data_IF_296486786128
#
_entry.id   IF_296486786128
#
_cell.length_a   1.000
_cell.length_b   1.000
_cell.length_c   1.000
_cell.angle_alpha   90.00
_cell.angle_beta   90.00
_cell.angle_gamma   90.00
#
_symmetry.space_group_name_H-M   'P 1'
#
loop_
_entity.id
_entity.type
_entity.pdbx_description
1 polymer ?
#
# COMPACT_ATOMS: atom_id res chain seq x y z
N UNK A 1 -10.22 18.08 12.26
CA UNK A 1 -10.94 18.34 10.47
C UNK A 1 -11.13 19.30 9.78
N UNK A 2 -11.19 20.65 10.49
CA UNK A 2 -10.85 22.11 9.54
C UNK A 2 -9.89 22.20 9.31
N UNK A 3 -8.45 21.77 9.79
CA UNK A 3 -7.62 21.85 9.72
C UNK A 3 -6.41 21.01 8.95
N UNK A 4 -7.34 20.24 8.29
CA UNK A 4 -6.53 19.57 7.27
C UNK A 4 -7.48 19.80 6.29
N UNK A 5 -8.48 20.54 5.95
CA UNK A 5 -8.91 21.02 5.19
C UNK A 5 -8.18 22.04 4.45
N UNK A 6 -7.97 23.01 5.42
CA UNK A 6 -7.27 24.02 5.62
C UNK A 6 -5.44 24.46 4.97
N UNK A 7 -4.93 23.34 5.44
CA UNK A 7 -3.56 23.07 5.42
C UNK A 7 -2.87 21.91 4.41
N UNK A 8 -4.11 21.25 4.21
CA UNK A 8 -3.50 20.09 2.79
C UNK A 8 -4.14 19.93 1.98
N UNK A 9 -5.40 20.06 1.85
CA UNK A 9 -6.48 19.80 0.58
C UNK A 9 -6.50 21.15 0.11
N UNK A 10 -6.70 22.13 0.41
CA UNK A 10 -6.77 23.67 0.31
C UNK A 10 -5.15 23.95 -1.12
N UNK A 11 -4.32 23.51 -0.39
CA UNK A 11 -2.76 24.00 -0.73
C UNK A 11 -2.79 23.17 -2.25
N UNK A 12 -3.16 21.98 -2.32
CA UNK A 12 -3.14 20.90 -3.36
C UNK A 12 -4.04 21.16 -4.25
N UNK A 13 -5.25 22.01 -3.97
CA UNK A 13 -6.53 22.42 -4.86
C UNK A 13 -7.80 21.65 -4.88
N UNK A 14 -7.77 20.43 -3.53
CA UNK A 14 -8.89 19.39 -3.52
C UNK A 14 -9.79 20.16 -1.90
N UNK A 15 -11.19 19.37 -2.79
CA UNK A 15 -11.94 19.65 -1.58
C UNK A 15 -12.49 17.63 -1.32
N UNK A 16 -12.53 17.96 0.01
CA UNK A 16 -12.86 16.29 1.12
C UNK A 16 -13.61 15.41 -0.05
N UNK A 17 -14.87 16.28 -0.42
CA UNK A 17 -15.92 15.58 -0.87
C UNK A 17 -15.44 14.98 -2.46
N UNK A 18 -14.81 15.62 -3.40
CA UNK A 18 -14.72 15.74 -3.87
C UNK A 18 -14.25 14.21 -4.43
N UNK A 19 -14.90 13.91 -5.83
CA UNK A 19 -15.06 12.59 -6.30
C UNK A 19 -13.99 12.30 -7.32
N UNK A 20 -13.26 11.39 -6.50
CA UNK A 20 -11.68 10.87 -7.67
C UNK A 20 -12.07 9.79 -8.71
N UNK A 21 -12.63 8.88 -8.30
CA UNK A 21 -13.38 7.20 -9.05
C UNK A 21 -14.44 7.13 -8.39
N UNK A 22 -15.33 6.36 -9.77
CA UNK A 22 -16.43 5.59 -9.40
C UNK A 22 -16.21 3.99 -8.88
N UNK A 23 -16.32 3.47 -7.93
CA UNK A 23 -15.61 2.12 -7.77
C UNK A 23 -17.28 1.31 -7.74
N UNK A 24 -17.11 0.16 -8.74
CA UNK A 24 -18.23 -0.87 -8.75
C UNK A 24 -17.81 -2.39 -7.95
N UNK A 25 -17.14 -2.69 -7.56
CA UNK A 25 -16.48 -3.67 -6.85
C UNK A 25 -16.35 -3.79 -5.23
N UNK A 26 -16.43 -4.68 -4.47
CA UNK A 26 -16.22 -4.38 -3.06
C UNK A 26 -14.79 -4.81 -3.01
N UNK A 27 -14.08 -3.91 -2.25
CA UNK A 27 -12.91 -3.83 -1.42
C UNK A 27 -12.80 -5.09 0.17
N UNK A 28 -11.77 -5.89 -0.20
CA UNK A 28 -11.21 -6.21 1.03
C UNK A 28 -11.55 -5.65 2.45
N UNK A 29 -11.67 -6.30 3.77
CA UNK A 29 -11.29 -5.32 4.69
C UNK A 29 -10.13 -5.34 5.36
N UNK A 30 -10.02 -4.10 6.21
CA UNK A 30 -8.62 -4.65 6.88
C UNK A 30 -8.33 -5.89 7.77
N UNK A 31 -9.33 -6.39 7.92
CA UNK A 31 -9.28 -7.63 8.91
C UNK A 31 -9.01 -8.92 8.00
N UNK A 32 -9.24 -8.79 6.72
CA UNK A 32 -8.66 -9.47 5.65
C UNK A 32 -7.91 -9.92 5.29
N UNK A 33 -7.35 -8.34 4.90
CA UNK A 33 -5.67 -8.06 4.47
C UNK A 33 -4.89 -8.94 6.18
N UNK A 34 -5.01 -8.56 7.00
CA UNK A 34 -4.16 -9.08 8.15
C UNK A 34 -3.97 -10.43 7.87
N UNK A 35 -5.30 -11.31 7.65
CA UNK A 35 -5.58 -12.33 8.22
C UNK A 35 -5.26 -13.86 7.18
N UNK A 36 -5.74 -13.11 6.11
CA UNK A 36 -5.89 -14.03 4.80
C UNK A 36 -4.58 -14.00 3.92
N UNK A 37 -3.90 -15.46 3.54
CA UNK A 37 -2.37 -15.51 3.20
C UNK A 37 -2.89 -15.95 1.57
N UNK A 38 -3.37 -14.80 1.16
CA UNK A 38 -3.82 -14.62 -0.38
C UNK A 38 -3.80 -13.94 -1.23
N UNK A 39 -4.15 -13.29 -2.45
CA UNK A 39 -3.94 -11.68 -2.76
C UNK A 39 -5.03 -11.27 -2.91
N UNK A 40 -5.26 -10.15 -2.47
CA UNK A 40 -6.60 -9.61 -2.04
C UNK A 40 -7.12 -7.91 -2.88
N UNK A 41 -7.32 -7.50 -3.68
CA UNK A 41 -7.80 -6.59 -4.55
C UNK A 41 -7.06 -5.21 -3.97
N UNK A 42 -8.00 -5.03 -2.22
CA UNK A 42 -7.51 -3.86 -1.70
C UNK A 42 -5.50 -3.63 -1.41
N UNK A 43 -4.73 -5.05 -1.31
CA UNK A 43 -3.61 -5.03 -1.20
C UNK A 43 -3.23 -4.27 -2.67
N UNK A 44 -3.27 -5.08 -3.86
CA UNK A 44 -2.79 -4.93 -5.17
C UNK A 44 -3.40 -3.73 -5.94
N UNK A 45 -4.46 -3.02 -4.97
CA UNK A 45 -4.53 -1.30 -5.76
C UNK A 45 -3.43 -0.67 -5.15
N UNK A 46 -3.15 -0.63 -3.62
CA UNK A 46 -2.82 -0.03 -3.34
C UNK A 46 -0.62 -0.19 -3.42
N UNK A 47 -0.21 -1.44 -3.70
CA UNK A 47 1.00 -2.32 -4.10
C UNK A 47 1.03 -1.32 -5.60
N UNK A 48 -0.03 -1.32 -6.69
CA UNK A 48 -0.15 -0.71 -8.16
C UNK A 48 0.26 0.50 -7.68
N UNK A 49 -0.27 1.27 -6.79
CA UNK A 49 -0.31 2.92 -6.82
C UNK A 49 1.04 3.13 -6.40
N UNK A 50 1.60 2.32 -6.08
CA UNK A 50 3.11 2.83 -5.42
C UNK A 50 3.76 3.14 -6.72
N UNK A 51 3.55 1.94 -7.53
CA UNK A 51 4.41 1.79 -8.95
C UNK A 51 4.10 3.04 -9.56
N UNK A 52 2.69 3.17 -9.70
CA UNK A 52 2.19 4.74 -10.65
C UNK A 52 2.47 5.91 -9.89
N UNK A 53 2.81 5.96 -8.58
CA UNK A 53 3.32 7.41 -7.69
C UNK A 53 5.08 7.37 -8.21
N UNK A 54 5.45 6.16 -8.01
CA UNK A 54 7.09 6.25 -8.30
C UNK A 54 7.51 7.04 -9.61
N UNK A 55 6.70 6.23 -10.68
CA UNK A 55 7.18 6.15 -12.37
C UNK A 55 6.29 7.74 -12.21
N UNK A 56 5.30 8.24 -11.87
CA UNK A 56 4.68 9.48 -12.08
C UNK A 56 5.43 10.88 -11.58
N UNK A 57 6.64 10.24 -10.75
CA UNK A 57 7.47 11.61 -9.99
C UNK A 57 8.15 12.61 -10.59
N UNK A 58 8.84 13.48 -9.83
CA UNK A 58 9.58 14.41 -10.85
C UNK A 58 10.75 14.36 -10.47
N UNK A 59 10.90 12.56 -9.34
CA UNK A 59 12.09 12.27 -9.27
C UNK A 59 12.45 10.74 -9.84
N UNK A 60 11.97 10.57 -10.92
CA UNK A 60 11.86 8.97 -11.64
C UNK A 60 12.98 9.55 -12.28
N UNK A 61 13.86 8.64 -12.70
CA UNK A 61 15.28 8.83 -13.12
C UNK A 61 14.58 8.05 -14.74
N UNK A 62 14.22 6.96 -14.92
CA UNK A 62 13.00 6.13 -15.74
C UNK A 62 13.70 4.84 -15.74
N UNK A 63 13.96 4.51 -14.89
CA UNK A 63 14.58 2.95 -14.43
C UNK A 63 12.78 2.33 -13.99
N UNK A 64 12.87 1.39 -14.49
CA UNK A 64 11.04 0.65 -14.17
C UNK A 64 11.12 0.24 -12.97
N UNK A 65 10.21 0.44 -11.99
CA UNK A 65 9.66 0.03 -11.04
C UNK A 65 9.25 -1.35 -11.18
N UNK A 66 10.12 -2.77 -10.99
CA UNK A 66 9.30 -3.89 -11.30
C UNK A 66 8.59 -4.77 -10.19
N UNK A 67 9.05 -4.22 -8.77
CA UNK A 67 8.34 -4.86 -7.65
C UNK A 67 7.69 -3.62 -6.30
N UNK A 68 6.64 -3.73 -6.22
CA UNK A 68 6.14 -2.89 -4.62
C UNK A 68 5.76 -3.88 -3.60
N UNK A 69 5.97 -3.16 -2.71
CA UNK A 69 5.49 -3.76 -1.51
C UNK A 69 4.63 -3.16 -0.34
N UNK A 70 3.40 -3.19 -0.22
CA UNK A 70 2.88 -2.78 1.10
C UNK A 70 2.74 -3.46 2.49
N UNK A 71 2.89 -2.70 3.50
CA UNK A 71 2.58 -3.63 4.77
C UNK A 71 0.95 -3.56 4.65
N UNK A 72 -0.19 -4.39 5.35
CA UNK A 72 -1.20 -4.41 5.68
C UNK A 72 -1.17 -3.11 6.48
N UNK A 73 -0.12 -3.45 7.83
CA UNK A 73 -0.52 -2.12 9.04
C UNK A 73 -0.51 -0.80 8.51
N UNK A 74 0.21 -0.30 7.22
CA UNK A 74 0.06 0.82 6.34
C UNK A 74 -0.96 1.75 6.12
N UNK A 75 -2.19 0.24 5.36
CA UNK A 75 -3.37 0.55 4.84
C UNK A 75 -4.72 1.02 5.94
N UNK A 76 -5.06 2.25 6.33
CA UNK A 76 -5.84 2.45 7.21
C UNK A 76 -7.16 2.05 6.96
N UNK A 77 -8.15 2.31 5.84
CA UNK A 77 -9.05 2.43 5.66
C UNK A 77 -9.48 1.46 4.25
N UNK A 78 -10.81 1.20 3.78
CA UNK A 78 -11.08 0.09 2.22
C UNK A 78 -11.98 1.15 1.93
N UNK A 79 -12.11 0.84 0.39
CA UNK A 79 -13.26 1.31 -0.45
C UNK A 79 -14.47 0.41 -0.54
N UNK A 80 -15.50 1.12 -0.59
CA UNK A 80 -16.72 0.57 -0.77
C UNK A 80 -17.08 0.98 -2.05
N UNK A 81 -18.15 0.28 -2.49
CA UNK A 81 -19.18 0.15 -3.77
C UNK A 81 -19.31 1.49 -4.00
N UNK A 82 -19.28 2.22 -4.79
CA UNK A 82 -20.21 3.55 -5.06
C UNK A 82 -18.89 4.76 -5.49
N UNK A 83 -19.39 6.06 -5.21
CA UNK A 83 -18.01 7.39 -5.49
C UNK A 83 -16.44 7.14 -4.57
N UNK A 84 -15.82 7.23 -4.60
CA UNK A 84 -14.46 7.22 -4.00
C UNK A 84 -14.22 8.68 -3.91
N UNK A 85 -14.04 9.16 -2.75
CA UNK A 85 -13.79 10.69 -2.68
C UNK A 85 -12.45 10.88 -2.01
N UNK A 86 -12.03 12.18 -2.33
CA UNK A 86 -10.41 12.51 -1.55
C UNK A 86 -10.58 12.25 0.03
N UNK A 87 -11.34 11.99 0.90
CA UNK A 87 -11.31 11.81 2.10
C UNK A 87 -11.11 10.19 2.00
N UNK A 88 -11.60 9.25 1.55
CA UNK A 88 -11.42 7.97 1.48
C UNK A 88 -10.04 7.69 1.38
N UNK A 89 -9.23 8.64 0.39
CA UNK A 89 -8.13 7.99 -0.51
C UNK A 89 -7.17 8.61 0.86
N UNK A 90 -7.84 9.78 1.07
CA UNK A 90 -6.92 10.58 2.34
C UNK A 90 -6.94 9.45 3.78
N UNK A 91 -8.17 8.87 4.16
CA UNK A 91 -8.17 7.87 5.38
C UNK A 91 -7.38 6.46 4.95
N UNK A 92 -7.24 5.83 4.03
CA UNK A 92 -6.90 4.67 3.87
C UNK A 92 -5.42 4.78 3.73
N UNK A 93 -4.72 5.42 3.48
CA UNK A 93 -2.76 6.16 3.81
C UNK A 93 -2.63 7.55 4.88
N UNK A 94 -3.80 7.25 5.85
CA UNK A 94 -3.60 8.66 6.83
C UNK A 94 -2.62 8.59 7.98
N UNK A 95 -1.16 7.71 7.80
CA UNK A 95 0.00 7.13 8.61
C UNK A 95 0.84 8.41 8.38
N UNK A 96 1.46 8.84 9.18
CA UNK A 96 2.78 9.48 9.53
C UNK A 96 2.75 11.34 8.56
N UNK A 97 3.78 11.86 9.27
CA UNK A 97 4.20 13.03 8.62
C UNK A 97 5.44 13.06 7.99
N UNK A 98 5.70 13.58 6.85
CA UNK A 98 7.20 13.80 6.39
C UNK A 98 7.77 15.00 6.74
N UNK A 99 9.01 14.97 6.52
CA UNK A 99 9.66 16.02 6.95
C UNK A 99 9.13 17.33 6.48
N UNK A 100 8.89 17.21 5.68
CA UNK A 100 8.11 18.71 4.91
C UNK A 100 7.03 19.23 5.58
N UNK A 101 6.49 18.10 6.36
CA UNK A 101 4.86 18.86 6.94
C UNK A 101 3.97 18.19 6.25
N UNK A 102 3.88 17.54 5.26
CA UNK A 102 2.69 16.86 4.37
C UNK A 102 2.52 15.38 4.87
N UNK A 103 1.53 15.13 5.19
CA UNK A 103 0.53 13.81 5.56
C UNK A 103 1.14 12.37 4.78
N UNK A 104 1.23 11.39 5.54
CA UNK A 104 2.01 10.63 4.41
C UNK A 104 3.16 10.20 4.97
N UNK A 105 3.93 8.99 4.59
CA UNK A 105 5.31 8.69 4.64
C UNK A 105 6.02 8.45 3.61
N UNK A 106 7.61 9.00 3.14
CA UNK A 106 8.02 9.22 2.10
C UNK A 106 7.66 7.46 1.56
N UNK A 107 7.61 7.31 -0.04
CA UNK A 107 7.78 6.22 -0.85
C UNK A 107 9.48 6.12 -0.64
N UNK A 108 9.59 4.88 -0.70
CA UNK A 108 11.54 4.12 -0.77
C UNK A 108 11.53 3.83 -2.06
N UNK A 109 12.42 3.81 -3.10
CA UNK A 109 12.76 2.95 -3.88
C UNK A 109 14.05 2.37 -3.62
N UNK A 110 14.24 0.91 -3.87
CA UNK A 110 15.60 0.44 -3.53
C UNK A 110 16.23 -0.48 -4.29
N UNK A 111 17.09 -0.81 -5.25
CA UNK A 111 17.87 -2.23 -6.06
C UNK A 111 17.94 -2.91 -5.11
N UNK A 112 17.33 -4.00 -5.19
CA UNK A 112 17.18 -5.32 -4.62
C UNK A 112 17.97 -6.59 -5.77
N UNK A 113 18.60 -7.63 -5.17
CA UNK A 113 18.70 -8.64 -5.99
C UNK A 113 17.42 -9.71 -6.07
N UNK A 114 17.21 -10.63 -6.74
CA UNK A 114 16.19 -11.84 -6.20
C UNK A 114 16.35 -12.87 -5.31
N UNK A 115 17.76 -12.95 -4.73
CA UNK A 115 17.89 -13.64 -3.38
C UNK A 115 17.38 -12.64 -2.39
N UNK A 116 17.22 -11.46 -2.47
CA UNK A 116 16.76 -10.34 -1.24
C UNK A 116 15.55 -10.55 -1.12
N UNK A 117 14.40 -10.22 -2.38
CA UNK A 117 13.10 -10.28 -2.26
C UNK A 117 12.74 -11.52 -1.86
N UNK A 118 13.37 -12.90 -2.24
CA UNK A 118 13.10 -14.07 -2.01
C UNK A 118 13.31 -13.75 -0.40
N UNK A 119 14.56 -13.35 0.77
CA UNK A 119 14.10 -12.80 1.91
C UNK A 119 13.12 -11.85 2.60
N UNK A 120 12.71 -11.19 1.64
CA UNK A 120 11.20 -10.11 2.18
C UNK A 120 10.00 -11.19 1.97
N UNK A 121 9.58 -12.21 0.96
CA UNK A 121 9.00 -12.99 0.99
C UNK A 121 8.71 -14.14 2.25
N UNK A 122 9.62 -14.81 2.27
CA UNK A 122 10.31 -15.37 3.72
C UNK A 122 9.87 -15.31 5.21
N UNK A 123 10.49 -13.51 5.21
CA UNK A 123 9.60 -12.78 6.09
C UNK A 123 8.01 -12.78 6.22
N UNK A 124 7.41 -12.17 5.24
CA UNK A 124 6.12 -11.96 5.18
C UNK A 124 4.99 -13.43 5.32
N UNK A 125 5.76 -14.52 5.33
CA UNK A 125 5.32 -16.25 5.36
C UNK A 125 5.79 -16.68 6.64
N UNK A 126 6.76 -16.51 6.89
CA UNK A 126 7.26 -16.41 8.59
C UNK A 126 6.61 -15.87 10.04
N UNK A 127 6.39 -14.13 9.67
CA UNK A 127 5.70 -13.21 10.70
C UNK A 127 4.27 -12.73 10.64
N UNK A 128 3.94 -13.07 9.46
CA UNK A 128 2.30 -12.23 9.32
C UNK A 128 1.40 -12.87 10.19
N UNK A 129 1.63 -14.47 10.12
CA UNK A 129 0.79 -15.05 11.37
C UNK A 129 0.98 -14.54 13.04
N UNK A 130 1.93 -13.78 13.36
CA UNK A 130 2.11 -13.06 14.60
C UNK A 130 1.89 -11.65 14.79
N UNK A 131 2.33 -11.27 13.72
CA UNK A 131 1.65 -9.96 13.41
C UNK A 131 1.15 -9.38 12.07
N UNK A 132 -0.07 -9.51 12.24
CA UNK A 132 -1.07 -9.08 10.79
C UNK A 132 -1.01 -8.26 10.27
N UNK A 133 -0.48 -7.18 11.18
CA UNK A 133 0.40 -6.14 10.08
C UNK A 133 1.47 -5.88 9.57
N UNK A 134 2.14 -7.21 9.90
CA UNK A 134 3.42 -7.30 8.47
C UNK A 134 3.11 -8.11 7.41
N UNK A 135 2.51 -8.09 7.25
CA UNK A 135 1.49 -8.76 6.39
C UNK A 135 2.11 -8.18 4.83
N UNK A 136 2.83 -8.74 3.74
CA UNK A 136 3.17 -8.14 2.54
C UNK A 136 2.18 -7.92 1.10
N UNK A 137 1.59 -7.42 0.49
CA UNK A 137 0.97 -7.10 -0.35
C UNK A 137 2.50 -6.63 -1.22
N UNK A 138 1.99 -7.26 -2.83
CA UNK A 138 3.13 -7.04 -3.82
C UNK A 138 2.41 -7.16 -4.97
N UNK A 139 3.04 -5.79 -5.44
CA UNK A 139 2.88 -6.26 -7.14
C UNK A 139 4.05 -6.09 -7.73
N UNK A 140 3.97 -7.03 -8.99
CA UNK A 140 4.74 -7.57 -9.96
C UNK A 140 5.64 -9.01 -9.44
N UNK A 141 5.46 -9.15 -8.14
CA UNK A 141 6.09 -10.34 -7.33
C UNK A 141 5.10 -11.29 -7.26
N UNK A 142 5.51 -12.86 -7.59
CA UNK A 142 4.47 -13.87 -7.66
C UNK A 142 5.22 -14.98 -6.76
N UNK A 143 5.08 -15.11 -5.46
CA UNK A 143 5.68 -16.47 -4.35
C UNK A 143 4.56 -17.16 -4.20
N UNK A 144 5.17 -18.47 -4.24
CA UNK A 144 4.41 -19.70 -3.23
C UNK A 144 5.31 -20.11 -2.34
N UNK A 145 4.84 -20.85 -1.05
CA UNK A 145 5.82 -21.06 0.24
C UNK A 145 5.03 -22.37 0.78
N UNK A 146 5.63 -23.17 1.11
CA UNK A 146 5.32 -24.69 2.38
C UNK A 146 5.17 -24.29 3.49
N UNK A 147 3.86 -23.69 4.24
CA UNK A 147 4.19 -23.06 5.57
C UNK A 147 4.68 -24.45 6.63
N UNK A 148 4.36 -25.40 5.68
CA UNK A 148 4.39 -26.70 6.94
C UNK A 148 6.19 -27.66 6.59
N UNK A 149 7.38 -26.79 5.71
CA UNK A 149 8.38 -26.92 5.82
C UNK A 149 8.99 -26.88 6.74
N UNK A 150 9.83 -27.75 7.01
CA UNK A 150 10.98 -27.38 8.53
C UNK A 150 12.29 -27.62 7.69
N UNK A 151 12.58 -27.20 6.57
CA UNK A 151 13.94 -27.34 5.82
C UNK A 151 14.32 -25.69 5.50
N UNK A 152 14.80 -25.31 6.49
CA UNK A 152 15.28 -23.63 5.76
C UNK A 152 16.46 -23.69 4.61
N UNK A 153 16.14 -23.94 3.51
CA UNK A 153 16.97 -24.05 2.52
C UNK A 153 17.22 -22.43 2.01
#
# INVERSE_FOLDING_TARGET
MDTVDKNYLADFGYTREEVLAENDVEFNSLEEMGTKHEELNLGDIMSDAYIYAVENSEYYDGDPVDVAVVPSGTVRDTYTKGDITVEDVFNSFSLGIGKDGVAGYPLISAYLTGKELKLAAEVDASVSDFMTTARLYCSGLNFAYNPHSDDPE
#
